data_IF_048401429984
#
_entry.id   IF_048401429984
#
_cell.length_a   1.000
_cell.length_b   1.000
_cell.length_c   1.000
_cell.angle_alpha   90.00
_cell.angle_beta   90.00
_cell.angle_gamma   90.00
#
_symmetry.space_group_name_H-M   'P 1'
#
loop_
_entity.id
_entity.type
_entity.pdbx_description
1 polymer ?
#
# COMPACT_ATOMS: atom_id res chain seq x y z
N UNK A 1 -34.87 -29.76 11.71
CA UNK A 1 -34.47 -28.57 10.74
C UNK A 1 -33.52 -27.72 11.21
N UNK A 2 -33.03 -28.04 11.92
CA UNK A 2 -31.39 -27.21 12.66
C UNK A 2 -30.00 -26.84 12.01
N UNK A 3 -29.70 -27.87 10.48
CA UNK A 3 -28.68 -28.14 10.35
C UNK A 3 -27.93 -27.29 8.81
N UNK A 4 -28.65 -26.32 8.32
CA UNK A 4 -28.01 -25.84 7.18
C UNK A 4 -27.38 -24.48 7.55
N UNK A 5 -27.74 -23.98 8.91
CA UNK A 5 -26.92 -22.50 8.74
C UNK A 5 -25.24 -22.56 8.73
N UNK A 6 -24.92 -23.95 9.68
CA UNK A 6 -23.87 -24.04 10.12
C UNK A 6 -23.08 -24.46 8.67
N UNK A 7 -23.43 -25.47 7.70
CA UNK A 7 -22.58 -25.89 6.50
C UNK A 7 -21.91 -24.71 5.69
N UNK A 8 -23.13 -23.47 5.74
CA UNK A 8 -22.91 -22.09 4.89
C UNK A 8 -21.75 -21.55 5.75
N UNK A 9 -21.72 -21.06 6.29
CA UNK A 9 -20.13 -20.77 7.17
C UNK A 9 -18.53 -21.61 7.18
N UNK A 10 -19.42 -22.92 6.53
CA UNK A 10 -17.76 -23.66 6.63
C UNK A 10 -17.42 -23.78 5.32
N UNK A 11 -18.13 -23.94 4.02
CA UNK A 11 -17.72 -23.66 2.69
C UNK A 11 -17.23 -22.33 2.23
N UNK A 12 -17.77 -20.98 2.89
CA UNK A 12 -17.43 -19.56 3.01
C UNK A 12 -15.76 -19.48 3.27
N UNK A 13 -15.40 -20.27 4.49
CA UNK A 13 -14.56 -20.22 5.15
C UNK A 13 -13.13 -21.03 4.28
N UNK A 14 -13.56 -22.50 3.88
CA UNK A 14 -12.75 -23.04 2.88
C UNK A 14 -12.51 -22.55 1.40
N UNK A 15 -13.07 -21.74 0.67
CA UNK A 15 -12.37 -20.47 -0.26
C UNK A 15 -11.53 -20.10 -0.08
N UNK A 16 -11.37 -19.05 1.18
CA UNK A 16 -10.58 -18.08 1.51
C UNK A 16 -8.66 -19.01 1.34
N UNK A 17 -8.86 -20.49 1.94
CA UNK A 17 -7.65 -20.93 2.19
C UNK A 17 -6.95 -21.77 0.76
N UNK A 18 -7.62 -21.68 0.14
CA UNK A 18 -6.77 -22.06 -1.58
C UNK A 18 -6.74 -21.05 -2.38
N UNK A 19 -6.32 -19.76 -2.03
CA UNK A 19 -5.98 -18.50 -2.68
C UNK A 19 -4.51 -19.04 -3.05
N UNK A 20 -4.42 -19.75 -4.14
CA UNK A 20 -3.48 -20.16 -4.62
C UNK A 20 -2.58 -18.71 -4.82
N UNK A 21 -1.02 -19.68 -4.75
CA UNK A 21 0.05 -18.74 -5.36
C UNK A 21 -0.30 -17.85 -5.99
N UNK A 22 -0.55 -18.10 -7.16
CA UNK A 22 -1.09 -17.21 -8.70
C UNK A 22 -1.98 -16.53 -8.09
N UNK A 23 -3.15 -16.44 -7.54
CA UNK A 23 -4.22 -15.24 -7.41
C UNK A 23 -3.50 -14.41 -6.29
N UNK A 24 -2.51 -14.86 -5.70
CA UNK A 24 -1.86 -13.51 -4.82
C UNK A 24 -0.99 -12.87 -5.76
N UNK A 25 0.30 -13.39 -6.51
CA UNK A 25 0.74 -12.91 -7.30
C UNK A 25 0.04 -12.15 -8.43
N UNK A 26 -0.93 -12.51 -8.87
CA UNK A 26 -2.01 -11.53 -9.23
C UNK A 26 -2.65 -10.12 -8.73
N UNK A 27 -2.85 -10.22 -7.77
CA UNK A 27 -3.39 -8.90 -6.73
C UNK A 27 -2.39 -8.00 -6.73
N UNK A 28 -0.98 -8.76 -6.21
CA UNK A 28 0.10 -7.72 -5.97
C UNK A 28 0.62 -7.01 -7.37
N UNK A 29 0.93 -7.89 -8.66
CA UNK A 29 0.80 -7.25 -10.24
C UNK A 29 -0.22 -6.32 -10.44
N UNK A 30 -1.66 -6.48 -10.09
CA UNK A 30 -2.77 -5.73 -10.46
C UNK A 30 -2.56 -4.49 -9.21
N UNK A 31 -2.58 -4.62 -8.28
CA UNK A 31 -2.25 -3.64 -7.09
C UNK A 31 -0.97 -2.76 -7.33
N UNK A 32 0.07 -2.97 -7.75
CA UNK A 32 1.12 -2.44 -7.99
C UNK A 32 1.07 -0.91 -8.88
N UNK A 33 0.44 -1.30 -10.31
CA UNK A 33 0.50 -0.17 -11.11
C UNK A 33 -0.85 1.04 -10.53
N UNK A 34 -1.99 0.15 -9.93
CA UNK A 34 -2.72 1.15 -9.50
C UNK A 34 -2.15 2.08 -8.21
N UNK A 35 -1.50 1.39 -7.49
CA UNK A 35 -0.89 2.22 -6.34
C UNK A 35 -0.16 3.32 -6.68
N UNK A 36 0.69 2.88 -8.22
CA UNK A 36 1.94 4.01 -8.57
C UNK A 36 1.02 4.82 -9.08
N UNK A 37 0.49 5.14 -10.23
CA UNK A 37 -0.79 5.93 -10.79
C UNK A 37 -1.20 6.59 -9.50
N UNK A 38 -2.09 6.16 -8.36
CA UNK A 38 -2.04 6.64 -7.33
C UNK A 38 -1.43 7.74 -6.61
N UNK A 39 -0.12 7.67 -6.39
CA UNK A 39 1.07 7.80 -6.00
C UNK A 39 1.39 9.16 -6.60
N UNK A 40 1.09 8.89 -7.82
CA UNK A 40 1.46 10.01 -9.35
C UNK A 40 0.39 10.98 -8.67
N UNK A 41 -1.03 10.98 -8.49
CA UNK A 41 -2.00 11.76 -8.27
C UNK A 41 -1.23 12.31 -6.90
N UNK A 42 -1.30 11.81 -6.05
CA UNK A 42 -1.33 12.16 -5.09
C UNK A 42 0.18 13.22 -4.66
N UNK A 43 1.20 13.17 -6.08
CA UNK A 43 2.45 13.88 -5.62
C UNK A 43 1.80 15.56 -6.32
N UNK A 44 1.02 15.39 -7.46
CA UNK A 44 -0.23 16.39 -8.16
C UNK A 44 -0.77 17.24 -7.10
N UNK A 45 -1.34 16.64 -6.67
CA UNK A 45 -1.98 17.15 -5.09
C UNK A 45 -1.10 17.78 -4.34
N UNK A 46 -0.11 17.27 -3.71
CA UNK A 46 0.50 17.91 -2.62
C UNK A 46 1.29 19.10 -3.42
N UNK A 47 1.68 19.20 -4.67
CA UNK A 47 2.81 20.22 -5.49
C UNK A 47 1.36 21.56 -5.25
N UNK A 48 -0.05 20.77 -5.33
CA UNK A 48 -0.82 22.75 -5.38
C UNK A 48 -1.77 22.37 -4.18
N UNK A 49 -1.53 21.74 -2.59
CA UNK A 49 -2.08 22.20 -1.95
C UNK A 49 -0.90 22.01 -0.52
N UNK A 50 0.05 21.52 -0.53
CA UNK A 50 1.26 21.62 0.28
C UNK A 50 2.28 22.85 -0.37
N UNK A 51 2.69 23.74 0.84
CA UNK A 51 3.53 24.73 0.55
C UNK A 51 4.56 24.03 0.68
N UNK A 52 5.74 24.47 -0.43
CA UNK A 52 7.57 24.30 -0.67
C UNK A 52 8.08 24.15 0.45
N UNK A 53 8.50 23.05 0.82
CA UNK A 53 9.25 23.08 2.31
C UNK A 53 10.44 23.95 2.44
N UNK A 54 10.43 24.85 3.22
CA UNK A 54 11.69 25.49 3.80
C UNK A 54 12.71 24.71 4.04
N UNK A 55 13.92 24.44 3.68
CA UNK A 55 15.23 23.88 3.46
C UNK A 55 15.23 23.56 5.05
N UNK A 56 14.59 21.86 5.92
CA UNK A 56 14.77 22.09 7.38
C UNK A 56 13.46 21.59 7.81
N UNK A 57 12.12 22.55 7.47
CA UNK A 57 10.64 21.63 7.44
C UNK A 57 10.04 20.49 7.76
N UNK A 58 10.80 19.38 8.45
CA UNK A 58 11.03 17.82 8.67
C UNK A 58 9.30 18.34 8.40
N UNK A 59 8.04 18.74 9.60
CA UNK A 59 6.84 18.80 9.15
C UNK A 59 6.42 18.44 8.21
N UNK A 60 6.79 19.48 7.12
CA UNK A 60 5.93 19.87 5.82
C UNK A 60 6.90 18.59 5.00
N UNK A 61 7.62 18.36 4.88
CA UNK A 61 8.24 16.80 4.20
C UNK A 61 7.58 16.18 4.83
N UNK A 62 7.38 15.35 5.85
CA UNK A 62 6.95 14.90 6.29
C UNK A 62 5.16 14.46 6.05
N UNK A 63 4.41 15.23 5.75
CA UNK A 63 3.30 15.87 5.94
C UNK A 63 3.18 15.28 3.66
N UNK A 64 4.18 16.06 3.14
CA UNK A 64 4.38 15.58 1.60
C UNK A 64 4.39 14.12 1.17
N UNK A 65 5.21 13.29 2.43
CA UNK A 65 5.31 12.04 1.77
C UNK A 65 4.12 11.36 2.28
N UNK A 66 3.56 11.49 3.69
CA UNK A 66 2.35 10.93 4.07
C UNK A 66 1.40 10.96 3.08
N UNK A 67 0.81 12.02 2.13
CA UNK A 67 -0.19 12.92 1.22
C UNK A 67 0.26 11.38 0.04
N UNK A 68 1.16 11.19 -0.26
CA UNK A 68 1.96 10.19 -1.45
C UNK A 68 1.66 8.80 -0.92
N UNK A 69 1.69 8.65 0.42
CA UNK A 69 1.71 7.34 1.14
C UNK A 69 -0.17 6.79 1.09
N UNK A 70 -1.10 7.72 1.18
CA UNK A 70 -1.93 7.63 1.45
C UNK A 70 -2.72 7.14 -0.47
N UNK A 71 -2.42 7.95 -0.97
CA UNK A 71 -2.44 7.84 -2.38
C UNK A 71 -2.54 7.05 -2.87
N UNK A 72 -0.91 6.25 -2.42
CA UNK A 72 -0.46 4.74 -3.06
C UNK A 72 -1.51 3.77 -2.34
N UNK A 73 -1.81 4.11 -1.34
CA UNK A 73 -2.85 3.06 -0.25
C UNK A 73 -4.46 2.69 -0.98
N UNK A 74 -4.27 3.08 -1.93
CA UNK A 74 -5.34 2.82 -2.70
C UNK A 74 -5.53 1.57 -3.62
N UNK A 75 -4.14 1.70 -4.15
CA UNK A 75 -3.74 0.38 -4.90
C UNK A 75 -3.50 -0.81 -4.22
N UNK A 76 -3.00 -1.13 -2.82
CA UNK A 76 -3.51 -2.13 -1.39
C UNK A 76 -4.52 -2.37 -1.38
N UNK A 77 -5.64 -1.19 -1.38
CA UNK A 77 -7.40 -1.48 -0.43
C UNK A 77 -7.89 -2.41 -1.49
N UNK A 78 -7.45 -1.45 -3.17
CA UNK A 78 -8.27 -2.71 -4.37
C UNK A 78 -7.54 -3.88 -4.47
N UNK A 79 -6.54 -3.56 -4.41
CA UNK A 79 -5.41 -5.39 -4.49
C UNK A 79 -6.63 -6.43 -3.52
N UNK A 80 -7.33 -6.19 -2.57
CA UNK A 80 -7.03 -6.62 -0.70
C UNK A 80 -8.78 -6.52 -0.64
N UNK A 81 -9.30 -5.48 -1.19
CA UNK A 81 -10.91 -5.24 -0.98
C UNK A 81 -11.79 -5.95 -0.44
N UNK A 82 -11.71 -7.28 -1.42
CA UNK A 82 -12.86 -8.88 -1.12
C UNK A 82 -11.98 -9.68 -0.43
N UNK A 83 -11.27 -9.55 0.39
CA UNK A 83 -10.77 -10.70 1.56
C UNK A 83 -11.05 -9.91 2.03
N UNK A 84 -11.60 -9.07 2.58
CA UNK A 84 -12.14 -8.84 4.00
C UNK A 84 -13.63 -8.53 3.71
N UNK A 85 -15.00 -9.16 4.44
CA UNK A 85 -15.95 -8.83 4.31
C UNK A 85 -16.56 -8.05 5.17
N UNK A 86 -16.03 -7.28 5.65
CA UNK A 86 -16.34 -6.40 6.68
C UNK A 86 -15.67 -4.34 6.43
N UNK A 87 -16.49 -4.03 6.83
CA UNK A 87 -15.80 -2.47 6.71
C UNK A 87 -14.90 -2.28 7.31
N UNK A 88 -14.93 -2.59 8.68
CA UNK A 88 -13.75 -2.56 9.34
C UNK A 88 -12.62 -3.08 8.77
N UNK A 89 -12.48 -4.47 8.68
CA UNK A 89 -11.25 -5.18 7.92
C UNK A 89 -10.19 -4.28 6.74
N UNK A 90 -11.45 -3.38 5.53
CA UNK A 90 -11.05 -2.39 4.47
C UNK A 90 -10.69 -1.50 5.08
N UNK A 91 -11.07 -0.84 5.90
CA UNK A 91 -10.82 0.24 6.98
C UNK A 91 -9.04 0.27 7.29
N UNK A 92 -8.89 -0.77 8.01
CA UNK A 92 -7.74 -1.75 8.31
C UNK A 92 -6.24 -1.70 7.39
N UNK A 93 -6.78 -2.30 6.36
CA UNK A 93 -6.24 -2.57 5.14
C UNK A 93 -5.47 -1.65 4.71
N UNK A 94 -6.60 -0.41 4.71
CA UNK A 94 -6.09 1.01 3.88
C UNK A 94 -5.14 1.78 4.88
N UNK A 95 -5.13 2.02 6.34
CA UNK A 95 -4.19 1.76 7.18
C UNK A 95 -2.93 1.86 7.27
N UNK A 96 -3.16 0.17 7.14
CA UNK A 96 -1.62 -0.42 6.81
C UNK A 96 -1.05 -0.69 6.10
N UNK A 97 -1.86 0.08 4.35
CA UNK A 97 -1.04 0.24 3.40
C UNK A 97 -0.70 1.72 3.33
N UNK A 98 -1.16 2.82 3.59
CA UNK A 98 -1.20 4.04 4.26
C UNK A 98 0.15 4.06 4.88
N UNK A 99 0.30 3.42 5.69
CA UNK A 99 1.72 3.88 7.09
C UNK A 99 3.07 3.00 6.08
N UNK A 100 2.60 1.94 5.45
CA UNK A 100 3.23 1.05 3.92
C UNK A 100 3.40 1.90 3.43
N UNK A 101 3.30 2.68 2.46
CA UNK A 101 3.19 3.70 2.10
C UNK A 101 4.09 4.97 2.16
N UNK A 102 3.71 5.83 3.47
CA UNK A 102 4.52 6.42 3.57
C UNK A 102 5.95 6.00 3.72
N UNK A 103 6.56 4.83 4.90
CA UNK A 103 7.13 3.98 4.96
C UNK A 103 8.17 3.91 3.61
N UNK A 104 7.32 3.55 2.58
CA UNK A 104 8.06 3.41 1.32
C UNK A 104 8.77 4.98 0.29
N UNK A 105 7.81 5.41 0.33
CA UNK A 105 7.81 6.82 0.29
C UNK A 105 9.13 7.64 0.87
N UNK A 106 9.20 7.65 2.23
CA UNK A 106 10.61 7.83 2.82
C UNK A 106 11.81 7.30 2.70
N UNK A 107 11.77 5.50 2.54
CA UNK A 107 12.77 4.90 2.10
C UNK A 107 13.29 5.15 0.74
N UNK A 108 12.26 5.34 -0.49
CA UNK A 108 12.72 5.72 -1.71
C UNK A 108 13.66 7.06 -1.55
N UNK A 109 12.86 8.02 -0.91
CA UNK A 109 13.82 9.14 -0.80
C UNK A 109 15.06 9.17 0.26
N UNK A 110 15.04 8.39 1.26
CA UNK A 110 16.73 8.19 1.30
C UNK A 110 17.34 7.22 0.63
N UNK A 111 17.12 6.17 -0.25
CA UNK A 111 17.52 5.47 -1.12
C UNK A 111 18.32 6.10 -2.59
N UNK A 112 16.95 7.28 -2.71
CA UNK A 112 17.46 7.79 -3.73
C UNK A 112 18.82 9.02 -3.77
N UNK A 113 18.58 9.62 -2.76
CA UNK A 113 19.42 10.79 -2.59
C UNK A 113 20.61 10.12 -2.16
N UNK A 114 20.98 8.99 -1.83
CA UNK A 114 22.36 8.58 -1.30
C UNK A 114 23.00 7.46 -2.83
N UNK A 115 21.93 7.00 -3.59
CA UNK A 115 22.62 6.73 -5.17
C UNK A 115 22.00 7.23 -5.73
N UNK A 116 21.74 8.13 -6.20
CA UNK A 116 21.02 9.18 -7.61
C UNK A 116 22.09 10.24 -7.25
N UNK A 117 23.23 10.19 -7.83
CA UNK A 117 23.90 11.22 -7.99
C UNK A 117 23.54 11.65 -9.89
N UNK A 118 23.47 12.66 -9.97
CA UNK A 118 23.46 13.70 -11.20
C UNK A 118 23.55 15.53 -11.49
N UNK A 119 24.65 15.59 -12.04
CA UNK A 119 24.99 16.88 -11.99
C UNK A 119 24.14 18.09 -12.20
N UNK A 120 23.14 17.55 -13.39
CA UNK A 120 21.92 18.62 -13.32
C UNK A 120 20.84 18.23 -12.06
N UNK A 121 20.61 19.17 -11.78
CA UNK A 121 19.74 19.68 -10.04
C UNK A 121 18.21 19.01 -10.92
N UNK A 122 17.68 19.30 -12.01
CA UNK A 122 16.27 19.16 -12.55
C UNK A 122 16.43 17.46 -12.62
N UNK A 123 17.26 16.77 -13.53
CA UNK A 123 17.57 15.27 -13.17
C UNK A 123 17.52 14.75 -12.25
N UNK A 124 17.94 14.91 -11.31
CA UNK A 124 18.21 14.60 -10.03
C UNK A 124 16.80 14.93 -9.25
N UNK A 125 16.04 15.92 -9.26
CA UNK A 125 14.37 16.33 -8.48
C UNK A 125 13.77 15.02 -9.01
N UNK A 126 13.82 14.71 -10.35
CA UNK A 126 13.08 14.23 -11.06
C UNK A 126 13.00 12.57 -10.69
N UNK A 127 14.30 12.32 -10.83
CA UNK A 127 14.65 10.56 -10.12
C UNK A 127 14.62 10.16 -8.74
N UNK A 128 14.90 11.19 -8.13
CA UNK A 128 14.35 11.09 -6.63
C UNK A 128 12.69 11.17 -6.58
N UNK A 129 11.50 12.25 -7.20
CA UNK A 129 10.39 11.56 -7.28
C UNK A 129 10.24 10.72 -7.83
N UNK A 130 10.69 9.83 -8.65
CA UNK A 130 10.22 8.65 -9.35
C UNK A 130 10.40 7.65 -7.87
N UNK A 131 11.84 7.59 -7.17
CA UNK A 131 12.33 6.98 -6.40
C UNK A 131 11.15 6.99 -4.67
N UNK A 132 10.79 8.43 -5.20
CA UNK A 132 9.57 8.41 -3.74
C UNK A 132 7.99 7.49 -4.12
N UNK A 133 7.75 7.78 -5.54
CA UNK A 133 6.46 7.13 -5.90
C UNK A 133 6.64 5.76 -5.64
N UNK A 134 8.24 5.05 -6.68
CA UNK A 134 8.37 3.70 -6.21
C UNK A 134 7.89 2.99 -4.66
N UNK A 135 8.72 4.16 -4.30
CA UNK A 135 8.61 3.53 -2.72
C UNK A 135 7.48 3.41 -1.92
N UNK A 136 6.69 4.34 -2.43
CA UNK A 136 5.56 4.69 -1.79
C UNK A 136 4.55 3.57 -2.46
N UNK A 137 4.74 3.12 -3.56
CA UNK A 137 3.59 2.19 -4.28
C UNK A 137 4.23 0.55 -3.68
N UNK A 138 5.58 0.15 -4.03
CA UNK A 138 6.08 -0.99 -3.35
C UNK A 138 5.44 -1.15 -1.72
N UNK A 139 5.61 0.00 -0.66
CA UNK A 139 5.48 0.16 0.72
C UNK A 139 4.00 -0.23 0.65
N UNK A 140 3.31 0.23 0.20
CA UNK A 140 1.89 0.02 0.80
C UNK A 140 1.29 -1.23 -0.42
N UNK A 141 1.92 -1.58 -1.01
CA UNK A 141 1.24 -2.77 -1.52
C UNK A 141 1.93 -4.32 -0.50
N UNK A 142 3.26 -4.22 -0.19
CA UNK A 142 3.87 -5.15 0.52
C UNK A 142 3.34 -4.92 2.16
N UNK A 143 3.16 -3.65 2.55
CA UNK A 143 2.05 -3.83 3.85
C UNK A 143 0.67 -4.57 3.57
N UNK A 144 0.39 -4.03 2.75
CA UNK A 144 -1.60 -4.63 2.38
C UNK A 144 -1.03 -6.60 2.50
N UNK A 145 0.15 -6.76 1.73
CA UNK A 145 0.26 -8.49 1.42
C UNK A 145 0.37 -8.68 2.46
N UNK A 146 1.36 -8.35 3.73
CA UNK A 146 1.49 -9.03 4.76
C UNK A 146 0.60 -8.67 5.65
N UNK A 147 -0.31 -8.05 5.57
CA UNK A 147 -1.52 -8.04 6.52
C UNK A 147 -2.43 -8.89 6.00
N UNK A 148 -2.68 -9.43 4.66
CA UNK A 148 -3.53 -10.14 4.25
C UNK A 148 -3.31 -11.63 4.45
N UNK A 149 -1.53 -12.05 4.24
CA UNK A 149 -0.97 -13.30 4.48
C UNK A 149 -1.22 -13.46 6.25
N UNK A 150 -1.08 -12.54 7.09
CA UNK A 150 -1.17 -12.62 8.72
C UNK A 150 -2.85 -12.93 8.65
N UNK A 151 -3.45 -12.35 8.31
CA UNK A 151 -4.88 -12.54 8.53
C UNK A 151 -5.20 -14.14 7.91
N UNK A 152 -5.05 -14.35 6.98
CA UNK A 152 -5.00 -15.78 6.61
C UNK A 152 -4.79 -17.16 7.36
N UNK A 153 -3.41 -16.72 7.73
CA UNK A 153 -2.46 -17.41 9.06
C UNK A 153 -3.41 -17.36 10.39
N UNK A 154 -4.06 -16.29 11.13
CA UNK A 154 -4.47 -16.72 11.73
C UNK A 154 -5.81 -17.18 11.71
N UNK A 155 -6.72 -16.74 10.75
CA UNK A 155 -8.05 -17.39 10.33
C UNK A 155 -7.50 -18.93 10.55
N UNK A 156 -6.86 -19.47 10.35
CA UNK A 156 -6.01 -21.35 9.98
C UNK A 156 -6.06 -21.37 11.72
N UNK A 157 -5.64 -20.79 12.52
CA UNK A 157 -5.34 -21.13 14.23
C UNK A 157 -6.34 -21.77 14.87
N UNK A 158 -8.19 -20.96 14.61
CA UNK A 158 -8.86 -21.25 14.99
C UNK A 158 -9.93 -21.87 15.31
N UNK A 159 -9.44 -23.15 14.05
CA UNK A 159 -10.20 -23.43 13.47
C UNK A 159 -9.75 -25.49 13.98
N UNK A 160 -8.62 -25.43 14.57
CA UNK A 160 -7.83 -26.51 15.15
C UNK A 160 -8.44 -26.35 16.82
#
# INVERSE_FOLDING_TARGET
QVTDTNQKGFLYKTSIVETSRAILGVRVLVGLPIAAVAAFIGSIFNAILVPSPVAGDVLAFTVRMAVIGIFASTGGLIAWFNLFESKRGAVLVWIVAAAGGLLGALAGYYIGDRYIDHPDVYILNQRLSQAVLFGAALGANAMATLLAIAAARWGRKRVT
#
